data_IF_027354721339
#
_entry.id   IF_027354721339
#
_cell.length_a   1.000
_cell.length_b   1.000
_cell.length_c   1.000
_cell.angle_alpha   90.00
_cell.angle_beta   90.00
_cell.angle_gamma   90.00
#
_symmetry.space_group_name_H-M   'P 1'
#
loop_
_entity.id
_entity.type
_entity.pdbx_description
1 polymer ?
#
# COMPACT_ATOMS: atom_id res chain seq x y z
N UNK A 1 -27.23 13.51 -0.80
CA UNK A 1 -26.42 12.16 -0.65
C UNK A 1 -26.62 11.66 1.21
N UNK A 2 -27.65 11.06 1.52
CA UNK A 2 -27.41 10.46 3.02
C UNK A 2 -26.80 9.36 2.48
N UNK A 3 -25.55 9.41 3.69
CA UNK A 3 -24.84 8.08 3.80
C UNK A 3 -25.08 7.61 5.29
N UNK A 4 -25.38 6.18 5.09
CA UNK A 4 -25.86 5.60 6.69
C UNK A 4 -24.88 4.30 6.44
N UNK A 5 -23.79 4.40 7.79
CA UNK A 5 -23.09 3.10 7.92
C UNK A 5 -23.76 2.72 8.99
N UNK A 6 -23.91 0.83 9.07
CA UNK A 6 -24.75 0.33 9.71
C UNK A 6 -23.73 -1.11 10.12
N UNK A 7 -23.41 -1.33 11.13
CA UNK A 7 -22.54 -2.56 11.85
C UNK A 7 -23.40 -3.81 11.91
N UNK A 8 -23.13 -4.94 11.36
CA UNK A 8 -23.36 -6.32 11.94
C UNK A 8 -22.39 -6.87 12.52
N UNK A 9 -23.08 -7.93 13.49
CA UNK A 9 -22.03 -8.95 14.07
C UNK A 9 -21.83 -10.20 13.77
N UNK A 10 -23.22 -10.78 13.23
CA UNK A 10 -22.74 -11.89 12.25
C UNK A 10 -23.53 -11.60 10.93
N UNK A 11 -22.60 -12.94 10.13
CA UNK A 11 -23.48 -12.69 8.67
C UNK A 11 -25.06 -13.01 8.36
N UNK A 12 -25.49 -13.79 9.39
CA UNK A 12 -27.26 -13.80 9.50
C UNK A 12 -27.75 -12.88 9.10
N UNK A 13 -27.43 -11.52 10.06
CA UNK A 13 -28.10 -10.49 10.40
C UNK A 13 -27.54 -10.08 9.09
N UNK A 14 -26.76 -9.52 7.98
CA UNK A 14 -26.29 -8.84 7.20
C UNK A 14 -27.38 -9.82 5.80
N UNK A 15 -27.59 -11.48 5.93
CA UNK A 15 -28.38 -11.53 4.92
C UNK A 15 -30.07 -11.11 5.13
N UNK A 16 -30.37 -11.27 6.34
CA UNK A 16 -31.70 -10.89 6.72
C UNK A 16 -31.80 -9.09 6.07
N UNK A 17 -30.75 -8.40 6.54
CA UNK A 17 -30.51 -7.06 5.69
C UNK A 17 -30.91 -7.07 4.50
N UNK A 18 -30.05 -7.85 3.91
CA UNK A 18 -30.35 -7.80 2.61
C UNK A 18 -31.79 -8.53 1.61
N UNK A 19 -32.62 -9.02 2.41
CA UNK A 19 -33.37 -9.72 2.03
C UNK A 19 -34.71 -8.55 2.30
N UNK A 20 -34.43 -8.07 3.31
CA UNK A 20 -35.03 -7.14 3.41
C UNK A 20 -35.33 -5.63 2.28
N UNK A 21 -33.77 -5.66 1.92
CA UNK A 21 -33.48 -4.55 1.14
C UNK A 21 -32.12 -4.80 -0.45
N UNK A 22 -33.39 -5.75 -1.10
CA UNK A 22 -33.13 -5.93 -2.24
C UNK A 22 -31.91 -5.38 -3.22
N UNK A 23 -32.23 -3.65 -3.33
CA UNK A 23 -32.34 -2.60 -4.02
C UNK A 23 -30.84 -2.80 -3.74
N UNK A 24 -29.86 -3.04 -2.73
CA UNK A 24 -28.95 -2.68 -2.08
C UNK A 24 -27.56 -3.68 -2.79
N UNK A 25 -27.69 -4.93 -3.32
CA UNK A 25 -26.83 -5.72 -3.77
C UNK A 25 -26.01 -6.23 -3.29
N UNK A 26 -26.03 -6.16 -1.61
CA UNK A 26 -24.87 -6.29 -1.25
C UNK A 26 -23.86 -7.63 -1.00
N UNK A 27 -24.34 -8.52 -1.66
CA UNK A 27 -24.14 -10.17 -1.64
C UNK A 27 -23.54 -10.15 -3.50
N UNK A 28 -22.64 -10.64 -3.66
CA UNK A 28 -22.49 -10.58 -5.24
C UNK A 28 -22.86 -12.38 -5.58
N UNK A 29 -23.91 -12.76 -6.30
CA UNK A 29 -24.74 -13.87 -6.49
C UNK A 29 -23.20 -14.66 -7.10
N UNK A 30 -23.23 -15.76 -6.40
CA UNK A 30 -22.01 -16.87 -6.47
C UNK A 30 -21.45 -16.56 -8.33
N UNK A 31 -20.65 -16.59 -8.89
CA UNK A 31 -20.06 -16.94 -10.27
C UNK A 31 -20.39 -18.66 -10.32
N UNK A 32 -21.38 -18.81 -10.78
CA UNK A 32 -21.65 -20.75 -10.60
C UNK A 32 -23.63 -20.79 -11.04
N UNK A 33 -24.08 -19.86 -11.18
CA UNK A 33 -25.35 -19.88 -12.00
C UNK A 33 -25.81 -19.25 -13.14
N UNK A 34 -25.65 -20.45 -14.28
CA UNK A 34 -25.72 -19.66 -15.78
C UNK A 34 -26.68 -18.55 -15.83
N UNK A 35 -26.49 -17.58 -16.35
CA UNK A 35 -27.41 -16.35 -17.42
C UNK A 35 -29.07 -17.24 -17.60
N UNK A 36 -29.74 -17.19 -16.74
CA UNK A 36 -31.14 -17.56 -17.67
C UNK A 36 -31.66 -16.40 -17.38
N UNK A 37 -32.10 -16.41 -19.10
CA UNK A 37 -32.87 -14.99 -19.77
C UNK A 37 -34.13 -14.57 -19.00
N UNK A 38 -33.93 -13.20 -18.85
CA UNK A 38 -35.04 -12.61 -18.52
C UNK A 38 -36.79 -13.31 -18.45
N UNK A 39 -36.67 -13.59 -16.98
CA UNK A 39 -38.20 -14.07 -16.73
C UNK A 39 -39.00 -13.51 -15.73
N UNK A 40 -39.66 -12.65 -16.11
CA UNK A 40 -40.99 -11.93 -15.61
C UNK A 40 -40.86 -12.09 -13.77
N UNK A 41 -40.53 -11.14 -13.00
CA UNK A 41 -40.18 -10.43 -11.94
C UNK A 41 -40.03 -9.36 -11.72
N UNK A 42 -40.64 -8.19 -12.57
CA UNK A 42 -40.42 -6.26 -12.55
C UNK A 42 -41.35 -6.41 -11.22
N UNK A 43 -40.23 -6.51 -9.48
CA UNK A 43 -40.61 -5.36 -8.82
C UNK A 43 -40.37 -4.18 -9.34
N UNK A 44 -42.03 -3.72 -9.25
CA UNK A 44 -41.55 -2.20 -10.12
C UNK A 44 -40.69 -1.37 -9.31
N UNK A 45 -39.42 -0.77 -10.13
CA UNK A 45 -38.93 0.11 -9.69
C UNK A 45 -39.85 1.64 -10.02
N UNK A 46 -40.73 2.06 -8.22
CA UNK A 46 -40.79 3.48 -7.90
C UNK A 46 -40.15 4.40 -8.36
N UNK A 47 -40.66 5.68 -9.08
CA UNK A 47 -39.28 6.67 -9.11
C UNK A 47 -38.88 6.95 -8.02
N UNK A 48 -37.57 6.61 -7.61
CA UNK A 48 -37.40 6.60 -6.58
C UNK A 48 -35.68 6.82 -5.99
N UNK A 49 -34.90 7.55 -5.58
CA UNK A 49 -33.28 7.42 -5.22
C UNK A 49 -32.96 6.01 -5.56
N UNK A 50 -32.33 6.02 -6.14
CA UNK A 50 -31.08 4.63 -6.70
C UNK A 50 -30.39 4.93 -5.36
N UNK A 51 -30.49 3.67 -4.85
CA UNK A 51 -29.43 3.25 -3.09
C UNK A 51 -28.05 2.39 -3.87
N UNK A 52 -27.20 3.08 -3.14
CA UNK A 52 -26.13 2.30 -3.56
C UNK A 52 -25.47 1.36 -1.72
N UNK A 53 -25.20 0.11 -1.96
CA UNK A 53 -24.40 -0.39 -0.75
C UNK A 53 -23.20 -1.12 -1.22
N UNK A 54 -21.94 -1.12 -0.38
CA UNK A 54 -20.86 -1.78 -0.14
C UNK A 54 -21.04 -2.48 0.94
N UNK A 55 -21.00 -3.93 0.68
CA UNK A 55 -20.15 -4.36 1.73
C UNK A 55 -18.60 -4.85 2.20
N UNK A 56 -18.77 -4.65 3.41
CA UNK A 56 -17.06 -4.90 3.65
C UNK A 56 -17.03 -5.79 5.11
N UNK A 57 -16.08 -6.57 4.59
CA UNK A 57 -15.94 -7.72 5.32
C UNK A 57 -14.70 -7.87 6.49
N UNK A 58 -14.81 -7.33 8.20
CA UNK A 58 -13.54 -7.75 8.37
C UNK A 58 -13.57 -8.97 8.85
N UNK A 59 -12.74 -9.79 8.11
CA UNK A 59 -11.93 -11.17 8.79
C UNK A 59 -10.67 -11.01 9.85
N UNK A 60 -10.21 -9.77 9.67
CA UNK A 60 -9.09 -9.74 10.81
C UNK A 60 -9.74 -9.53 12.13
N UNK A 61 -11.16 -9.16 12.48
CA UNK A 61 -11.87 -8.86 13.86
C UNK A 61 -10.94 -9.24 15.16
N UNK A 62 -10.65 -10.20 14.58
CA UNK A 62 -10.77 -11.06 16.10
C UNK A 62 -9.09 -10.74 16.37
N UNK A 63 -8.40 -10.88 14.97
CA UNK A 63 -6.49 -10.68 15.38
C UNK A 63 -6.48 -8.94 15.70
N UNK A 64 -7.65 -8.02 15.66
CA UNK A 64 -7.63 -6.84 15.64
C UNK A 64 -8.21 -6.67 17.57
N UNK A 65 -8.59 -7.29 17.38
CA UNK A 65 -9.51 -7.13 18.84
C UNK A 65 -8.17 -7.58 20.08
N UNK A 66 -7.61 -8.71 20.01
CA UNK A 66 -5.96 -8.80 20.51
C UNK A 66 -5.28 -7.85 20.75
N UNK A 67 -4.46 -7.43 19.43
CA UNK A 67 -3.75 -6.35 19.45
C UNK A 67 -4.30 -4.83 20.45
N UNK A 68 -5.69 -4.73 20.09
CA UNK A 68 -6.16 -3.39 20.73
C UNK A 68 -6.02 -3.94 22.44
N UNK A 69 -5.99 -5.27 23.07
CA UNK A 69 -6.31 -5.43 24.39
C UNK A 69 -4.87 -5.46 24.77
N UNK A 70 -3.79 -5.68 23.49
CA UNK A 70 -2.20 -5.91 24.05
C UNK A 70 -1.71 -4.08 24.57
N UNK A 71 -2.60 -3.20 23.21
CA UNK A 71 -2.38 -2.03 23.42
C UNK A 71 -2.68 -1.46 24.50
N UNK A 72 -3.78 -1.34 25.11
CA UNK A 72 -4.60 -1.24 26.12
C UNK A 72 -3.86 -1.40 27.34
N UNK A 73 -3.14 -2.65 27.30
CA UNK A 73 -2.14 -3.30 28.66
C UNK A 73 -0.92 -2.35 28.78
N UNK A 74 0.01 -1.81 27.62
CA UNK A 74 0.52 -0.53 27.24
C UNK A 74 0.19 0.75 27.75
N UNK A 75 -1.31 1.04 28.20
CA UNK A 75 -1.37 2.26 27.99
C UNK A 75 -2.10 3.34 27.14
N UNK A 76 -2.18 2.65 25.76
CA UNK A 76 -2.36 2.72 24.54
C UNK A 76 -3.98 2.64 24.10
N UNK A 77 -5.02 3.53 24.99
CA UNK A 77 -6.67 2.98 24.80
C UNK A 77 -7.08 3.34 23.57
N UNK A 78 -8.03 2.82 22.91
CA UNK A 78 -8.40 2.88 21.61
C UNK A 78 -8.75 4.82 21.54
N UNK A 79 -9.49 5.00 22.83
CA UNK A 79 -9.94 6.47 22.72
C UNK A 79 -9.08 7.46 22.59
N UNK A 80 -7.80 7.18 22.30
CA UNK A 80 -6.92 7.55 22.35
C UNK A 80 -6.01 7.96 20.75
N UNK A 81 -6.87 7.08 20.01
CA UNK A 81 -6.54 7.02 18.24
C UNK A 81 -7.60 8.17 17.38
N UNK A 82 -8.33 8.18 18.22
CA UNK A 82 -9.71 9.35 17.99
C UNK A 82 -8.89 10.61 18.58
N UNK A 83 -9.36 11.84 17.14
CA UNK A 83 -8.65 13.21 17.69
C UNK A 83 -10.04 13.48 19.25
N UNK A 84 -9.22 14.02 20.16
CA UNK A 84 -9.37 14.62 21.29
C UNK A 84 -9.68 16.19 21.55
N UNK A 85 -10.52 16.71 21.56
CA UNK A 85 -10.42 18.16 21.96
C UNK A 85 -9.41 18.32 23.00
N UNK A 86 -9.23 17.75 23.87
CA UNK A 86 -7.93 18.15 25.17
C UNK A 86 -6.68 17.17 24.45
N UNK A 87 -5.15 17.79 24.47
CA UNK A 87 -3.89 17.17 24.42
C UNK A 87 -3.89 15.67 25.23
N UNK A 88 -3.64 14.36 24.81
CA UNK A 88 -3.84 13.61 25.85
C UNK A 88 -1.90 13.27 25.46
N UNK A 89 -0.98 13.85 24.96
CA UNK A 89 0.35 13.71 25.13
C UNK A 89 1.37 14.78 25.01
N UNK A 90 2.16 15.47 25.00
CA UNK A 90 3.15 16.41 25.29
C UNK A 90 4.28 15.68 25.14
N UNK A 91 4.73 15.90 23.53
CA UNK A 91 6.27 15.90 22.53
C UNK A 91 7.57 16.81 23.04
N UNK A 92 8.48 16.74 24.33
CA UNK A 92 9.30 17.77 24.13
C UNK A 92 10.50 17.40 23.16
N UNK A 93 10.44 18.10 22.48
CA UNK A 93 11.91 18.74 22.09
C UNK A 93 13.02 19.22 21.75
N UNK A 94 14.11 18.61 22.62
CA UNK A 94 15.19 18.83 23.08
C UNK A 94 15.46 18.89 24.46
N UNK A 95 16.79 19.47 25.26
CA UNK A 95 17.31 18.70 26.69
C UNK A 95 17.32 20.38 27.55
N UNK A 96 16.51 20.61 28.72
CA UNK A 96 17.01 21.77 29.57
C UNK A 96 16.15 23.02 28.94
N UNK A 97 16.55 24.23 28.93
CA UNK A 97 15.42 25.38 29.08
C UNK A 97 15.35 26.11 28.10
N UNK A 98 15.47 25.55 26.52
CA UNK A 98 15.41 25.47 25.34
C UNK A 98 14.65 24.60 24.82
N UNK A 99 14.00 23.60 25.70
CA UNK A 99 12.67 22.46 25.20
C UNK A 99 11.62 23.09 24.68
N UNK A 100 10.90 22.78 23.33
CA UNK A 100 9.91 23.06 22.75
C UNK A 100 9.38 21.94 23.08
N UNK A 101 7.84 22.62 23.33
CA UNK A 101 6.43 21.57 23.90
C UNK A 101 5.74 21.14 23.00
N UNK A 102 5.58 20.32 22.26
CA UNK A 102 4.33 20.23 21.27
C UNK A 102 3.05 19.17 21.54
N UNK A 103 1.80 20.35 22.07
CA UNK A 103 0.89 19.42 22.44
C UNK A 103 0.02 18.23 21.50
N UNK A 104 -0.05 17.16 21.52
CA UNK A 104 -0.56 15.88 20.48
C UNK A 104 -2.15 15.53 21.38
N UNK A 105 -2.98 15.68 20.56
CA UNK A 105 -4.48 15.40 20.00
C UNK A 105 -4.70 13.60 20.14
N UNK A 106 -3.81 12.89 19.96
CA UNK A 106 -4.07 11.67 19.38
C UNK A 106 -3.15 10.83 19.06
N UNK A 107 -3.26 9.45 19.35
CA UNK A 107 -1.57 8.62 19.25
C UNK A 107 -0.97 8.49 17.85
N UNK A 108 -1.61 8.96 16.66
CA UNK A 108 -1.24 8.56 15.15
C UNK A 108 0.07 9.69 15.25
N UNK A 109 -0.73 10.82 15.90
CA UNK A 109 0.18 12.22 15.85
C UNK A 109 1.68 12.00 16.37
N UNK A 110 1.74 11.08 17.51
CA UNK A 110 3.22 11.19 18.01
C UNK A 110 4.00 10.83 16.76
N UNK A 111 3.95 9.68 15.92
CA UNK A 111 4.56 9.29 14.92
C UNK A 111 4.71 9.97 14.01
N UNK A 112 4.09 10.68 13.64
CA UNK A 112 3.33 11.82 12.93
C UNK A 112 5.04 13.09 13.09
N UNK A 113 4.46 13.52 13.95
CA UNK A 113 5.50 14.90 14.55
C UNK A 113 6.79 14.18 15.49
N UNK A 114 7.62 13.35 15.36
CA UNK A 114 8.52 12.70 15.41
C UNK A 114 9.16 12.73 13.76
N UNK A 115 8.41 12.26 13.41
CA UNK A 115 9.27 12.10 11.63
C UNK A 115 9.11 13.68 11.32
N UNK A 116 8.62 14.12 11.52
CA UNK A 116 8.38 16.02 11.02
C UNK A 116 9.60 16.19 11.66
N UNK A 117 9.84 16.23 12.98
CA UNK A 117 10.91 16.72 13.78
C UNK A 117 12.49 16.37 13.67
N UNK A 118 12.19 14.57 13.26
CA UNK A 118 13.41 13.64 12.53
C UNK A 118 14.11 14.69 11.10
N UNK A 119 12.78 14.93 10.31
CA UNK A 119 13.02 15.47 8.87
C UNK A 119 13.53 16.79 9.19
N UNK A 120 13.47 17.55 10.25
CA UNK A 120 14.15 18.85 10.74
C UNK A 120 15.56 18.76 10.19
N UNK A 121 16.22 19.84 9.15
CA UNK A 121 17.41 19.66 8.98
C UNK A 121 18.03 18.56 8.20
N UNK A 122 17.40 17.24 7.68
CA UNK A 122 17.92 16.24 6.94
C UNK A 122 16.96 16.86 5.12
N UNK A 123 18.62 17.41 5.04
CA UNK A 123 18.36 17.70 3.16
C UNK A 123 18.14 16.25 2.52
N UNK A 124 17.06 15.72 1.68
CA UNK A 124 16.89 14.47 1.08
C UNK A 124 17.64 15.13 -0.49
N UNK A 125 18.41 15.04 -0.51
CA UNK A 125 18.78 15.40 -2.05
C UNK A 125 19.00 13.66 -3.15
N UNK A 126 18.05 13.96 -3.91
CA UNK A 126 17.83 12.74 -4.93
C UNK A 126 19.30 12.87 -6.03
N UNK A 127 20.27 12.00 -6.35
CA UNK A 127 21.42 12.47 -7.34
C UNK A 127 20.46 11.26 -8.19
N UNK A 128 20.35 12.49 -9.50
CA UNK A 128 19.87 11.70 -10.91
C UNK A 128 21.10 10.85 -11.80
N UNK A 129 21.97 11.70 -11.48
CA UNK A 129 23.67 10.40 -11.94
C UNK A 129 24.54 11.22 -11.24
N UNK A 130 25.61 10.28 -11.75
CA UNK A 130 26.98 10.83 -10.77
C UNK A 130 27.58 12.19 -10.87
N UNK A 131 27.37 12.68 -11.66
CA UNK A 131 27.69 14.03 -11.98
C UNK A 131 27.11 15.31 -11.05
N UNK A 132 26.03 14.75 -10.03
CA UNK A 132 25.62 15.56 -9.22
C UNK A 132 25.98 15.28 -7.52
N UNK A 133 26.92 14.23 -7.77
CA UNK A 133 27.68 14.40 -6.40
C UNK A 133 29.20 14.92 -6.37
N UNK A 134 29.14 15.20 -5.48
CA UNK A 134 30.44 15.50 -5.12
C UNK A 134 31.96 14.70 -4.41
N UNK A 135 33.09 14.92 -5.16
CA UNK A 135 34.46 14.13 -4.68
C UNK A 135 34.42 12.55 -3.39
N UNK A 136 33.87 13.50 -2.04
CA UNK A 136 33.88 12.69 -1.16
C UNK A 136 32.71 12.29 -1.09
N UNK A 137 31.19 12.38 -1.77
CA UNK A 137 30.60 11.46 -1.85
C UNK A 137 30.59 10.16 -2.65
N UNK A 138 31.43 10.61 -3.96
CA UNK A 138 31.66 9.62 -4.94
C UNK A 138 32.58 8.56 -4.45
N UNK A 139 33.61 9.06 -3.53
CA UNK A 139 34.85 7.89 -3.12
C UNK A 139 34.16 7.03 -1.58
N UNK A 140 33.01 7.86 -0.67
CA UNK A 140 32.68 6.94 0.26
C UNK A 140 31.41 5.72 -0.37
N UNK A 141 31.13 5.85 -1.47
CA UNK A 141 30.01 5.56 -2.18
C UNK A 141 30.30 4.55 -2.69
N UNK A 142 31.29 4.70 -4.04
CA UNK A 142 31.37 3.63 -5.07
C UNK A 142 32.92 3.45 -5.33
N UNK A 143 33.91 4.53 -4.67
CA UNK A 143 35.26 3.83 -4.65
C UNK A 143 36.10 3.42 -3.84
N UNK A 144 35.58 3.66 -2.34
CA UNK A 144 36.12 2.69 -1.56
C UNK A 144 35.91 1.31 -1.51
N UNK A 145 36.91 0.96 -1.45
CA UNK A 145 37.74 -0.81 -1.41
C UNK A 145 36.60 -1.04 0.18
N UNK A 146 36.15 -0.44 0.99
CA UNK A 146 36.13 -1.15 1.94
C UNK A 146 34.29 -1.25 1.67
N UNK A 147 33.64 -0.39 0.69
CA UNK A 147 32.47 0.20 1.12
C UNK A 147 31.98 -0.36 -0.05
N UNK A 148 32.21 0.35 -1.47
CA UNK A 148 31.95 -0.46 -2.31
C UNK A 148 31.40 -1.62 -2.53
N UNK A 149 30.43 -1.63 -3.61
CA UNK A 149 29.53 -3.08 -3.81
C UNK A 149 29.93 -2.72 -5.84
N UNK A 150 30.35 -3.81 -5.85
CA UNK A 150 30.63 -4.47 -7.17
C UNK A 150 30.15 -5.63 -7.46
N UNK A 151 29.32 -5.02 -9.07
CA UNK A 151 28.95 -6.98 -9.28
C UNK A 151 30.19 -7.29 -10.35
N UNK A 152 30.84 -8.59 -10.59
CA UNK A 152 31.37 -9.57 -10.92
C UNK A 152 30.19 -9.60 -12.41
N UNK A 153 30.20 -9.46 -13.72
CA UNK A 153 29.40 -9.51 -14.97
C UNK A 153 30.91 -11.20 -14.95
N UNK A 154 29.97 -12.36 -15.22
CA UNK A 154 31.09 -13.42 -15.61
C UNK A 154 30.11 -14.50 -16.92
N UNK A 155 30.96 -14.30 -18.00
CA UNK A 155 30.67 -15.18 -19.31
C UNK A 155 31.02 -16.47 -19.07
N UNK A 156 30.52 -17.30 -19.22
CA UNK A 156 31.24 -19.14 -19.34
C UNK A 156 30.80 -19.87 -20.36
N UNK A 157 31.58 -20.84 -20.78
CA UNK A 157 31.42 -21.21 -22.28
C UNK A 157 29.45 -21.48 -22.11
N UNK A 158 28.96 -22.07 -21.28
CA UNK A 158 27.40 -22.74 -20.92
C UNK A 158 26.70 -21.53 -21.44
N UNK A 159 26.56 -20.36 -20.86
CA UNK A 159 25.99 -19.11 -21.03
C UNK A 159 26.38 -17.92 -21.98
N UNK A 160 27.03 -18.59 -23.20
CA UNK A 160 28.14 -17.49 -24.09
C UNK A 160 27.08 -17.41 -25.02
N UNK A 161 26.48 -18.74 -25.53
CA UNK A 161 25.57 -19.11 -26.87
C UNK A 161 24.36 -18.31 -26.58
N UNK A 162 23.83 -18.34 -25.47
CA UNK A 162 22.53 -17.95 -24.89
C UNK A 162 22.84 -16.07 -25.17
N UNK A 163 23.86 -16.06 -24.37
CA UNK A 163 23.82 -14.30 -24.45
C UNK A 163 24.30 -13.61 -25.54
N UNK A 164 25.09 -14.30 -26.92
CA UNK A 164 24.97 -13.74 -28.13
C UNK A 164 23.83 -13.65 -28.91
N UNK A 165 22.98 -14.52 -28.67
CA UNK A 165 21.35 -14.86 -29.35
C UNK A 165 20.27 -13.35 -27.98
N UNK A 166 20.66 -13.19 -27.60
CA UNK A 166 20.53 -11.80 -26.52
C UNK A 166 20.61 -10.75 -26.94
N UNK A 167 22.28 -10.52 -27.17
CA UNK A 167 22.94 -9.57 -28.14
C UNK A 167 22.13 -9.51 -29.02
N UNK A 168 22.04 -10.15 -30.12
CA UNK A 168 21.58 -10.34 -31.41
C UNK A 168 19.62 -9.75 -31.47
N UNK A 169 19.22 -10.35 -30.51
CA UNK A 169 18.05 -10.26 -30.58
C UNK A 169 17.69 -8.60 -30.26
N UNK A 170 18.70 -8.03 -29.06
CA UNK A 170 18.09 -6.70 -28.72
C UNK A 170 18.83 -5.41 -29.22
N UNK A 171 20.16 -5.98 -30.19
CA UNK A 171 21.00 -4.78 -30.47
C UNK A 171 21.33 -4.82 -31.95
N UNK A 172 20.47 -6.09 -32.45
CA UNK A 172 20.90 -6.57 -33.79
C UNK A 172 19.93 -5.34 -34.42
N UNK A 173 19.71 -5.43 -35.95
CA UNK A 173 19.55 -4.42 -36.96
C UNK A 173 18.19 -4.76 -37.23
N UNK A 174 17.20 -5.78 -37.00
CA UNK A 174 16.43 -6.13 -37.36
C UNK A 174 15.48 -5.60 -35.82
N UNK A 175 14.53 -5.01 -36.36
CA UNK A 175 13.67 -3.95 -35.25
C UNK A 175 11.99 -5.29 -34.62
N UNK A 176 11.69 -6.54 -35.36
CA UNK A 176 10.82 -7.16 -35.26
C UNK A 176 11.11 -8.39 -34.53
N UNK A 177 12.14 -8.80 -34.40
CA UNK A 177 12.38 -9.67 -32.93
C UNK A 177 12.49 -9.25 -31.76
N UNK A 178 13.21 -7.44 -31.87
CA UNK A 178 13.61 -6.66 -30.35
C UNK A 178 11.50 -6.09 -29.90
N UNK A 179 11.12 -6.00 -30.80
CA UNK A 179 9.93 -5.61 -30.45
C UNK A 179 8.86 -6.50 -29.54
N UNK A 180 8.96 -7.88 -30.45
CA UNK A 180 8.10 -8.78 -29.37
C UNK A 180 8.65 -9.29 -27.95
N UNK A 181 9.95 -9.44 -28.62
CA UNK A 181 10.68 -9.85 -26.61
C UNK A 181 10.31 -8.78 -25.75
N UNK A 182 10.44 -7.94 -26.08
CA UNK A 182 9.97 -6.47 -25.19
C UNK A 182 8.47 -6.69 -24.67
N UNK A 183 7.54 -6.43 -25.76
CA UNK A 183 6.24 -7.02 -25.60
C UNK A 183 6.31 -8.39 -24.27
N UNK A 184 6.21 -9.22 -24.92
CA UNK A 184 6.38 -10.94 -24.19
C UNK A 184 6.86 -10.37 -22.50
N UNK A 185 8.05 -9.45 -22.30
CA UNK A 185 8.80 -9.69 -21.09
C UNK A 185 9.05 -8.44 -20.33
N UNK A 186 8.40 -7.04 -20.88
CA UNK A 186 8.70 -6.28 -20.06
C UNK A 186 7.44 -6.11 -18.78
N UNK A 187 6.27 -7.02 -19.22
CA UNK A 187 5.58 -6.83 -17.21
C UNK A 187 6.77 -7.89 -16.63
N UNK A 188 7.23 -9.09 -16.68
CA UNK A 188 7.59 -10.04 -15.96
C UNK A 188 8.83 -9.30 -15.39
N UNK A 189 9.47 -7.95 -15.78
CA UNK A 189 11.01 -7.81 -15.15
C UNK A 189 11.16 -7.32 -13.62
N UNK A 190 9.72 -7.24 -13.17
CA UNK A 190 9.61 -7.13 -11.32
C UNK A 190 9.73 -8.51 -10.68
N UNK A 191 9.79 -9.74 -11.71
CA UNK A 191 10.25 -10.93 -10.48
C UNK A 191 11.39 -11.79 -10.91
N UNK A 192 12.45 -11.40 -11.93
CA UNK A 192 13.38 -12.47 -12.43
C UNK A 192 13.99 -12.84 -11.19
N UNK A 193 13.72 -11.92 -9.76
CA UNK A 193 14.61 -12.41 -8.63
C UNK A 193 14.25 -13.13 -7.77
N UNK A 194 12.93 -13.71 -8.11
CA UNK A 194 12.04 -13.86 -6.96
C UNK A 194 12.31 -15.83 -6.47
#
# INVERSE_FOLDING_TARGET
NEESVRYFHDEREVRSFHEANLDLNLFDVDMGQELLPLASGAAASKPGVRRRGKKVELHEATTIQKLIGELGRRGLKVDHYAASDKPIFELIEGDGEKAVTHPLFSIPEIHQKIVEIGRRGVQIKRFKGLGEMNAKELFNTTMDPEKRKLLKVDLTEDNSVEADQMFTRLMGDVVEPRRQYIEDNALNVRNLDV
#
